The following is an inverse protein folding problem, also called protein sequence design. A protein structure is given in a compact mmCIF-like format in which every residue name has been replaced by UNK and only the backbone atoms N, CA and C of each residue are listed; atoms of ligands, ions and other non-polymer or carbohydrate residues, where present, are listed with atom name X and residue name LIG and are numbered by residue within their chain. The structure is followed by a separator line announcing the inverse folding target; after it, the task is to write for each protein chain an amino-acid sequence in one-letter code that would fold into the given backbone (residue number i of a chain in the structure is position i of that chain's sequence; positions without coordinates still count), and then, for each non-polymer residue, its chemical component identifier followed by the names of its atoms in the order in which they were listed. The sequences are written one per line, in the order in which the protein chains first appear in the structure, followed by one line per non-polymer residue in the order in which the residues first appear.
data_IF_464945333835
#
_entry.id   IF_464945333835
#
_cell.length_a   1.000
_cell.length_b   1.000
_cell.length_c   1.000
_cell.angle_alpha   90.00
_cell.angle_beta   90.00
_cell.angle_gamma   90.00
#
_symmetry.space_group_name_H-M   'P 1'
#
loop_
_entity.id
_entity.type
_entity.pdbx_description
1 polymer ?
#
# COMPACT_ATOMS: atom_id res chain seq x y z
N UNK A 1 -25.35 -22.38 -65.41
CA UNK A 1 -24.03 -22.23 -64.74
C UNK A 1 -24.08 -22.84 -63.36
N UNK A 2 -23.89 -23.42 -62.33
CA UNK A 2 -24.20 -23.93 -61.36
C UNK A 2 -22.39 -22.78 -60.73
N UNK A 3 -22.81 -22.27 -60.16
CA UNK A 3 -21.61 -21.67 -59.07
C UNK A 3 -20.95 -22.49 -58.36
N UNK A 4 -19.54 -22.94 -58.81
CA UNK A 4 -18.97 -23.75 -57.49
C UNK A 4 -18.93 -23.15 -56.46
N UNK A 5 -19.41 -23.70 -55.69
CA UNK A 5 -19.00 -23.21 -54.33
C UNK A 5 -17.48 -23.75 -54.16
N UNK A 6 -17.00 -22.53 -54.06
CA UNK A 6 -15.37 -22.79 -53.56
C UNK A 6 -15.47 -23.31 -52.20
N UNK A 7 -14.63 -24.57 -51.86
CA UNK A 7 -14.24 -25.05 -50.54
C UNK A 7 -14.10 -24.18 -49.76
N UNK A 8 -14.66 -24.57 -48.37
CA UNK A 8 -14.06 -23.18 -47.41
C UNK A 8 -12.53 -23.83 -46.95
N UNK A 9 -12.15 -22.48 -47.90
CA UNK A 9 -10.36 -22.61 -47.49
C UNK A 9 -10.08 -22.59 -45.51
N UNK A 10 -9.68 -24.09 -45.26
CA UNK A 10 -9.25 -23.94 -44.10
C UNK A 10 -8.13 -23.02 -43.47
N UNK A 11 -8.68 -21.96 -42.94
CA UNK A 11 -8.00 -20.63 -42.33
C UNK A 11 -6.36 -21.53 -41.63
N UNK A 12 -5.68 -20.69 -42.25
CA UNK A 12 -4.10 -21.57 -42.06
C UNK A 12 -3.72 -21.27 -40.45
N UNK A 13 -3.86 -21.39 -39.09
CA UNK A 13 -3.27 -21.39 -38.03
C UNK A 13 -1.58 -21.54 -37.67
N UNK A 14 -1.36 -20.39 -36.99
CA UNK A 14 -0.12 -20.52 -36.44
C UNK A 14 0.15 -20.42 -34.79
N UNK A 15 0.95 -21.42 -34.51
CA UNK A 15 1.32 -21.07 -32.60
C UNK A 15 2.22 -19.94 -32.17
N UNK A 16 1.34 -18.98 -31.71
CA UNK A 16 2.04 -18.52 -31.15
C UNK A 16 2.75 -18.19 -29.80
N UNK A 17 1.96 -18.91 -28.88
CA UNK A 17 2.00 -19.02 -27.37
C UNK A 17 1.85 -20.69 -26.75
N UNK A 18 2.87 -21.44 -26.24
CA UNK A 18 2.88 -22.65 -26.26
C UNK A 18 1.85 -22.95 -24.81
N UNK A 19 1.23 -23.72 -24.29
CA UNK A 19 0.63 -23.97 -23.02
C UNK A 19 1.29 -23.74 -22.02
N UNK A 20 2.41 -23.88 -21.38
CA UNK A 20 3.13 -23.13 -20.31
C UNK A 20 3.52 -21.96 -20.32
N UNK A 21 3.60 -21.24 -21.22
CA UNK A 21 3.52 -19.63 -21.39
C UNK A 21 2.25 -18.69 -21.21
N UNK A 22 0.71 -20.00 -21.63
CA UNK A 22 -0.67 -19.49 -20.89
C UNK A 22 -1.08 -19.77 -19.72
N UNK A 23 -0.48 -20.99 -19.26
CA UNK A 23 -0.99 -21.41 -17.90
C UNK A 23 -0.50 -20.11 -16.40
N UNK A 24 1.28 -19.51 -17.15
CA UNK A 24 2.29 -19.00 -16.83
C UNK A 24 1.09 -17.63 -16.47
N UNK A 25 0.80 -17.05 -17.65
CA UNK A 25 -0.04 -15.57 -18.06
C UNK A 25 -1.31 -16.23 -16.95
N UNK A 26 -2.38 -17.12 -16.97
CA UNK A 26 -3.11 -17.64 -16.04
C UNK A 26 -2.99 -16.74 -14.39
N UNK A 27 -2.12 -17.71 -14.30
CA UNK A 27 -1.58 -17.56 -12.45
C UNK A 27 -1.39 -15.81 -12.15
N UNK A 28 -0.61 -15.40 -13.18
CA UNK A 28 -0.14 -13.97 -12.84
C UNK A 28 -1.46 -13.11 -12.88
N UNK A 29 -2.23 -13.57 -13.94
CA UNK A 29 -3.46 -12.84 -14.01
C UNK A 29 -4.81 -12.38 -12.98
N UNK A 30 -4.28 -14.09 -12.38
CA UNK A 30 -5.59 -14.37 -11.38
C UNK A 30 -4.65 -13.69 -10.01
N UNK A 31 -3.67 -13.87 -9.52
CA UNK A 31 -2.76 -13.39 -8.54
C UNK A 31 -2.58 -11.94 -8.80
N UNK A 32 -2.50 -11.03 -9.88
CA UNK A 32 -2.50 -10.04 -10.02
C UNK A 32 -3.87 -9.22 -9.70
N UNK A 33 -5.25 -9.89 -10.15
CA UNK A 33 -6.56 -9.51 -10.47
C UNK A 33 -6.85 -9.46 -8.52
N UNK A 34 -6.51 -10.67 -7.62
CA UNK A 34 -6.39 -10.69 -6.45
C UNK A 34 -5.88 -9.57 -5.45
N UNK A 35 -4.41 -9.18 -6.49
CA UNK A 35 -3.56 -7.93 -5.25
C UNK A 35 -4.26 -6.87 -6.03
N UNK A 36 -4.52 -6.35 -7.19
CA UNK A 36 -5.44 -5.27 -7.13
C UNK A 36 -6.44 -4.69 -6.44
N UNK A 37 -7.78 -6.08 -6.84
CA UNK A 37 -9.10 -5.75 -5.56
C UNK A 37 -8.63 -6.01 -4.04
N UNK A 38 -7.90 -6.56 -3.73
CA UNK A 38 -7.57 -6.47 -2.00
C UNK A 38 -6.66 -5.16 -1.83
N UNK A 39 -5.95 -4.84 -2.61
CA UNK A 39 -4.95 -3.42 -2.32
C UNK A 39 -5.75 -1.91 -2.96
N UNK A 40 -6.75 -2.42 -3.60
CA UNK A 40 -7.74 -1.12 -3.86
C UNK A 40 -9.07 -1.01 -2.41
N UNK A 41 -9.51 -1.93 -1.95
CA UNK A 41 -10.54 -1.41 -0.87
C UNK A 41 -9.48 -1.05 0.22
N UNK A 42 -8.38 -1.68 0.23
CA UNK A 42 -7.65 -1.14 1.58
C UNK A 42 -6.86 0.34 1.41
N UNK A 43 -6.88 0.74 0.37
CA UNK A 43 -6.44 2.04 -0.18
C UNK A 43 -7.57 2.98 0.23
N UNK A 44 -8.40 2.26 -0.69
CA UNK A 44 -9.77 3.30 -0.39
C UNK A 44 -10.66 2.48 1.05
N UNK A 45 -10.33 2.75 2.22
CA UNK A 45 -10.91 1.76 3.16
C UNK A 45 -12.03 2.86 3.75
N UNK A 46 -12.35 4.14 3.60
CA UNK A 46 -13.47 5.01 4.33
C UNK A 46 -14.57 5.10 3.20
N UNK A 47 -14.59 4.54 1.86
CA UNK A 47 -15.61 4.36 1.19
C UNK A 47 -16.28 3.23 1.75
N UNK A 48 -17.71 3.58 1.60
CA UNK A 48 -18.44 2.56 2.02
C UNK A 48 -18.62 1.13 0.89
N UNK A 49 -17.99 1.47 -0.29
CA UNK A 49 -18.08 -0.09 -1.35
C UNK A 49 -16.88 -1.11 -0.40
N UNK A 50 -15.96 -0.22 0.13
CA UNK A 50 -14.46 -0.96 0.32
C UNK A 50 -15.08 -1.51 1.80
N UNK A 51 -15.38 -0.88 2.65
CA UNK A 51 -16.18 -1.21 3.89
C UNK A 51 -17.23 -2.99 3.62
N UNK A 52 -17.93 -2.55 2.63
CA UNK A 52 -18.94 -3.60 2.04
C UNK A 52 -17.62 -4.53 1.91
N UNK A 53 -16.69 -4.79 0.84
CA UNK A 53 -16.34 -5.46 0.37
C UNK A 53 -15.06 -6.21 1.14
N UNK A 54 -14.97 -4.95 2.41
CA UNK A 54 -13.76 -6.29 3.58
C UNK A 54 -14.53 -6.29 4.42
N UNK A 55 -15.41 -6.20 4.81
CA UNK A 55 -16.48 -7.41 5.56
C UNK A 55 -17.10 -8.43 4.79
N UNK A 56 -17.58 -8.29 3.96
CA UNK A 56 -17.82 -9.73 2.61
C UNK A 56 -16.59 -10.62 2.81
N UNK A 57 -15.19 -10.34 2.55
CA UNK A 57 -13.84 -10.71 2.57
C UNK A 57 -13.74 -11.17 4.13
N UNK A 58 -14.72 -11.26 5.10
CA UNK A 58 -14.18 -11.85 6.30
C UNK A 58 -13.35 -10.86 7.39
N UNK A 59 -13.46 -9.70 6.74
CA UNK A 59 -12.64 -8.25 7.87
C UNK A 59 -11.30 -8.26 7.00
N UNK A 60 -10.13 -7.45 7.58
CA UNK A 60 -9.44 -6.63 7.44
C UNK A 60 -8.22 -7.79 7.10
N UNK A 61 -8.03 -8.53 8.77
CA UNK A 61 -7.05 -9.49 8.74
C UNK A 61 -7.14 -10.58 7.70
N UNK A 62 -8.55 -11.15 7.18
CA UNK A 62 -8.70 -11.75 5.91
C UNK A 62 -7.98 -10.84 4.08
N UNK A 63 -8.50 -9.98 4.60
CA UNK A 63 -8.17 -9.34 2.92
C UNK A 63 -6.76 -8.88 2.81
N UNK A 64 -5.47 -8.60 4.18
CA UNK A 64 -4.14 -8.58 4.30
C UNK A 64 -3.98 -9.77 4.19
N UNK A 65 -4.45 -11.09 4.52
CA UNK A 65 -3.44 -12.31 4.51
C UNK A 65 -3.55 -12.91 2.84
N UNK A 66 -5.13 -12.89 2.14
CA UNK A 66 -5.34 -13.26 0.90
C UNK A 66 -4.29 -12.42 -0.14
N UNK A 67 -4.02 -10.74 0.63
CA UNK A 67 -3.03 -10.16 -0.33
C UNK A 67 -1.46 -10.88 -0.24
N UNK A 68 -1.55 -10.89 0.99
CA UNK A 68 -0.19 -11.42 1.19
C UNK A 68 0.18 -12.62 0.42
N UNK A 69 -0.87 -13.84 0.46
CA UNK A 69 -0.75 -15.02 -0.12
C UNK A 69 -0.77 -14.52 -1.70
N UNK A 70 -1.76 -13.54 -2.09
CA UNK A 70 -1.28 -13.42 -3.66
C UNK A 70 -0.47 -12.72 -4.15
N UNK A 71 0.50 -12.20 -3.28
CA UNK A 71 1.59 -11.74 -3.44
C UNK A 71 3.09 -12.34 -3.60
N UNK A 72 2.95 -13.13 -2.52
CA UNK A 72 4.03 -15.08 -2.64
C UNK A 72 3.58 -15.47 -4.26
N UNK A 73 2.45 -15.57 -4.39
CA UNK A 73 2.32 -15.88 -5.74
C UNK A 73 3.09 -15.30 -6.96
N UNK A 74 2.45 -13.95 -7.03
CA UNK A 74 3.15 -13.36 -8.09
C UNK A 74 4.95 -13.23 -8.00
N UNK A 75 5.20 -13.76 -6.95
CA UNK A 75 6.99 -13.44 -6.69
C UNK A 75 7.01 -14.28 -7.05
N UNK A 76 6.82 -15.86 -7.06
CA UNK A 76 7.26 -17.54 -7.98
C UNK A 76 7.00 -17.34 -8.70
N UNK A 77 5.76 -16.47 -9.21
CA UNK A 77 5.60 -16.89 -10.99
C UNK A 77 6.43 -16.05 -11.48
N UNK A 78 6.79 -14.76 -10.91
CA UNK A 78 8.29 -13.98 -11.73
C UNK A 78 9.67 -14.59 -11.44
N UNK A 79 10.16 -15.03 -10.59
CA UNK A 79 11.28 -16.20 -10.66
C UNK A 79 10.71 -17.24 -11.29
N UNK A 80 10.20 -17.97 -11.66
CA UNK A 80 9.38 -18.85 -12.81
C UNK A 80 9.97 -18.07 -14.10
N UNK A 81 9.19 -16.69 -14.40
CA UNK A 81 9.49 -16.07 -15.45
C UNK A 81 10.88 -15.98 -15.30
N UNK A 82 11.32 -15.60 -14.88
CA UNK A 82 13.02 -15.17 -14.89
C UNK A 82 14.11 -16.50 -15.42
N UNK A 83 13.55 -17.68 -14.82
CA UNK A 83 14.60 -19.01 -14.46
C UNK A 83 13.78 -19.27 -16.12
N UNK A 84 12.81 -19.10 -16.74
CA UNK A 84 12.62 -19.70 -18.08
C UNK A 84 13.04 -18.73 -19.11
N UNK A 85 12.52 -17.54 -18.65
CA UNK A 85 13.77 -16.37 -19.71
C UNK A 85 15.07 -16.80 -19.83
N UNK A 86 16.02 -16.81 -18.89
CA UNK A 86 17.08 -17.37 -18.67
C UNK A 86 17.64 -18.24 -19.59
N UNK A 87 16.65 -19.24 -19.32
CA UNK A 87 16.82 -20.91 -20.61
C UNK A 87 16.89 -20.20 -21.67
N UNK A 88 15.43 -19.37 -22.17
CA UNK A 88 15.09 -19.50 -23.58
C UNK A 88 16.17 -18.52 -23.88
N UNK A 89 17.30 -17.32 -23.45
CA UNK A 89 18.37 -16.47 -23.47
C UNK A 89 19.82 -17.39 -23.76
N UNK A 90 19.56 -18.06 -22.69
CA UNK A 90 20.74 -18.73 -22.86
C UNK A 90 20.83 -19.99 -23.48
N UNK A 91 20.59 -20.88 -23.34
CA UNK A 91 20.38 -22.60 -23.38
C UNK A 91 19.54 -22.22 -25.36
N UNK A 92 18.46 -21.43 -25.54
CA UNK A 92 18.32 -22.19 -26.69
C UNK A 92 18.21 -20.92 -27.91
N UNK A 93 18.95 -19.57 -27.34
CA UNK A 93 19.58 -18.54 -28.10
C UNK A 93 18.59 -17.76 -28.56
N UNK A 94 16.92 -18.20 -28.26
CA UNK A 94 16.15 -16.89 -29.24
C UNK A 94 16.01 -15.93 -28.58
N UNK A 95 15.90 -15.32 -30.09
CA UNK A 95 15.70 -13.86 -29.98
C UNK A 95 14.97 -12.84 -29.13
N UNK A 96 16.14 -11.76 -28.15
CA UNK A 96 15.36 -11.07 -27.24
C UNK A 96 14.54 -10.08 -27.75
N UNK A 97 12.97 -10.67 -28.30
CA UNK A 97 12.30 -9.86 -28.87
C UNK A 97 11.61 -8.62 -27.97
N UNK A 98 11.46 -9.08 -26.60
CA UNK A 98 11.24 -8.27 -25.54
C UNK A 98 11.69 -6.88 -25.47
N UNK A 99 12.95 -6.82 -25.97
CA UNK A 99 13.56 -5.82 -25.28
C UNK A 99 13.19 -4.72 -26.04
N UNK A 100 13.25 -3.28 -25.56
CA UNK A 100 13.16 -2.36 -26.23
C UNK A 100 14.44 -1.74 -27.53
N UNK A 101 13.94 -1.86 -28.65
CA UNK A 101 15.08 -1.28 -29.10
C UNK A 101 14.82 0.09 -29.99
N UNK A 102 15.62 1.16 -30.88
CA UNK A 102 15.12 2.63 -31.53
C UNK A 102 14.12 2.10 -32.46
N UNK A 103 13.77 0.73 -33.22
CA UNK A 103 13.03 0.34 -34.04
C UNK A 103 11.32 0.67 -33.33
N UNK A 104 11.64 0.38 -31.94
CA UNK A 104 9.72 1.01 -31.11
C UNK A 104 9.30 2.00 -30.99
N UNK A 105 10.60 2.91 -31.02
CA UNK A 105 10.65 4.20 -31.32
C UNK A 105 10.01 4.72 -32.58
N UNK A 106 10.73 4.33 -33.75
CA UNK A 106 10.42 4.49 -34.92
C UNK A 106 8.71 3.98 -34.94
N UNK A 107 8.10 2.89 -34.72
CA UNK A 107 7.26 2.21 -34.97
C UNK A 107 5.93 2.84 -34.42
N UNK A 108 6.40 3.41 -33.00
CA UNK A 108 5.78 4.38 -32.31
C UNK A 108 4.84 5.83 -32.93
N UNK A 109 6.11 6.35 -33.44
CA UNK A 109 5.63 7.58 -34.14
C UNK A 109 5.03 7.28 -35.44
N UNK A 110 5.43 6.17 -36.20
CA UNK A 110 4.75 5.84 -37.51
C UNK A 110 3.27 5.41 -37.01
N UNK A 111 2.95 4.44 -36.22
CA UNK A 111 1.52 4.52 -35.54
C UNK A 111 0.83 5.58 -35.32
N UNK A 112 1.56 6.61 -34.67
CA UNK A 112 0.94 7.51 -34.39
C UNK A 112 0.63 8.69 -35.84
N UNK A 113 1.62 8.62 -36.31
CA UNK A 113 1.05 9.36 -38.03
C UNK A 113 0.44 8.59 -38.94
N UNK A 114 0.30 7.81 -38.52
CA UNK A 114 -0.89 6.56 -39.42
C UNK A 114 -2.24 7.25 -38.53
N UNK A 115 -2.63 6.98 -37.66
CA UNK A 115 -3.93 7.32 -36.86
C UNK A 115 -4.40 8.46 -36.82
N UNK A 116 -3.10 9.64 -37.06
CA UNK A 116 -3.39 11.18 -37.59
C UNK A 116 -3.88 11.24 -39.19
N UNK A 117 -3.60 10.28 -39.85
CA UNK A 117 -3.88 10.17 -40.86
C UNK A 117 -2.26 10.50 -42.04
N UNK A 118 -1.49 11.19 -41.83
CA UNK A 118 -0.15 11.28 -42.53
C UNK A 118 0.32 10.23 -42.75
N UNK A 119 0.62 8.98 -42.19
CA UNK A 119 1.44 8.08 -42.82
C UNK A 119 -0.08 7.19 -43.20
N UNK A 120 0.67 6.49 -44.33
CA UNK A 120 -0.56 5.60 -45.59
C UNK A 120 -0.17 4.74 -45.57
N UNK A 121 0.21 3.98 -44.05
CA UNK A 121 0.26 2.26 -43.64
C UNK A 121 0.82 2.08 -42.19
N UNK A 122 0.03 1.57 -41.91
CA UNK A 122 0.54 1.06 -40.41
C UNK A 122 2.09 0.47 -40.55
N UNK A 123 2.90 0.21 -39.01
CA UNK A 123 4.37 -0.08 -38.82
C UNK A 123 3.96 -1.60 -39.28
N UNK A 124 4.81 -2.28 -39.42
CA UNK A 124 5.19 -3.42 -39.36
C UNK A 124 5.81 -4.24 -38.55
N UNK A 125 5.15 -4.49 -37.43
CA UNK A 125 5.62 -4.87 -36.49
C UNK A 125 6.09 -6.33 -36.29
N UNK A 126 7.22 -6.97 -35.38
CA UNK A 126 7.28 -8.15 -35.27
C UNK A 126 6.77 -9.12 -34.46
N UNK A 127 7.17 -9.91 -33.57
CA UNK A 127 7.20 -11.00 -32.78
C UNK A 127 6.26 -9.98 -31.47
N UNK A 128 6.79 -9.06 -31.20
CA UNK A 128 6.01 -8.35 -30.21
C UNK A 128 6.16 -6.29 -30.80
N UNK A 129 4.38 -6.03 -30.89
CA UNK A 129 4.70 -4.37 -31.31
C UNK A 129 5.53 -3.50 -30.14
N UNK A 130 5.51 -2.52 -30.36
CA UNK A 130 5.78 -2.03 -29.50
C UNK A 130 5.10 -1.44 -28.11
N UNK A 131 3.41 -1.60 -28.55
CA UNK A 131 2.23 -1.66 -27.28
C UNK A 131 2.63 -3.14 -26.64
N UNK A 132 2.68 -3.32 -26.76
CA UNK A 132 3.36 -5.24 -25.88
C UNK A 132 4.53 -4.91 -25.16
N UNK A 133 5.66 -4.49 -26.05
CA UNK A 133 6.66 -4.27 -24.90
C UNK A 133 6.92 -3.02 -24.06
N UNK A 134 5.89 -2.06 -24.23
CA UNK A 134 5.61 -1.53 -23.09
C UNK A 134 5.28 -1.62 -21.99
N UNK A 135 3.77 -2.47 -22.46
CA UNK A 135 3.40 -2.98 -21.44
C UNK A 135 4.04 -4.15 -20.53
N UNK A 136 4.86 -4.75 -20.92
CA UNK A 136 5.50 -5.76 -20.51
C UNK A 136 6.98 -5.07 -19.60
N UNK A 137 7.47 -4.19 -20.17
CA UNK A 137 8.26 -3.58 -19.13
C UNK A 137 7.90 -2.41 -18.27
N UNK A 138 6.58 -1.75 -18.59
CA UNK A 138 5.82 -1.54 -17.41
C UNK A 138 5.69 -2.25 -16.24
N UNK A 139 5.02 -3.31 -16.42
CA UNK A 139 4.71 -4.34 -15.56
C UNK A 139 5.96 -5.14 -15.01
N UNK A 140 7.22 -5.27 -15.65
CA UNK A 140 8.80 -5.15 -15.29
C UNK A 140 9.02 -4.36 -13.89
N UNK A 141 8.89 -3.03 -14.68
CA UNK A 141 9.18 -1.83 -12.95
C UNK A 141 8.41 -2.28 -11.92
N UNK A 142 7.27 -1.89 -12.36
CA UNK A 142 5.69 -1.44 -11.48
C UNK A 142 6.21 -3.04 -10.58
N UNK A 143 6.60 -4.54 -10.88
CA UNK A 143 6.82 -5.88 -9.83
C UNK A 143 7.90 -5.29 -9.30
N UNK A 144 9.09 -4.51 -9.52
CA UNK A 144 9.92 -4.45 -8.95
C UNK A 144 9.89 -3.25 -7.25
N UNK A 145 8.76 -2.09 -8.08
CA UNK A 145 8.55 -1.25 -7.31
C UNK A 145 7.24 -1.87 -5.80
N UNK A 146 6.59 -2.46 -6.34
CA UNK A 146 5.51 -3.02 -5.65
C UNK A 146 6.09 -4.25 -4.93
N UNK A 147 7.06 -4.64 -5.10
CA UNK A 147 7.82 -5.61 -3.80
C UNK A 147 8.78 -4.83 -3.32
N UNK A 148 9.44 -3.98 -3.79
CA UNK A 148 10.13 -3.18 -2.87
C UNK A 148 9.30 -2.60 -1.73
N UNK A 149 8.78 -1.69 -2.08
CA UNK A 149 7.50 -1.30 -1.26
C UNK A 149 6.77 -1.73 -0.44
N UNK A 150 6.44 -3.24 -0.87
CA UNK A 150 5.82 -4.07 -0.12
C UNK A 150 6.09 -4.60 0.64
N UNK A 151 7.75 -4.82 0.79
CA UNK A 151 8.58 -5.29 1.59
C UNK A 151 8.43 -4.43 3.00
N UNK A 152 8.98 -3.15 2.56
CA UNK A 152 9.07 -2.27 3.24
C UNK A 152 7.58 -1.86 4.38
N UNK A 153 6.54 -1.90 3.82
CA UNK A 153 5.49 -2.10 4.52
C UNK A 153 4.62 -3.61 5.55
N UNK A 154 5.16 -4.77 4.99
CA UNK A 154 5.03 -5.83 5.28
C UNK A 154 6.14 -6.13 6.87
N UNK A 155 6.85 -5.38 6.72
CA UNK A 155 8.83 -5.62 7.79
C UNK A 155 8.72 -4.41 7.63
N UNK A 156 8.19 -2.96 8.77
CA UNK A 156 8.37 -2.01 8.88
C UNK A 156 9.46 -1.48 9.93
N UNK A 157 9.66 -2.68 11.10
CA UNK A 157 10.51 -2.62 12.36
C UNK A 157 11.78 -2.67 11.47
N UNK A 158 12.01 -3.75 10.81
CA UNK A 158 13.06 -4.47 10.18
C UNK A 158 13.91 -3.26 9.70
N UNK A 159 12.97 -2.83 8.38
CA UNK A 159 13.07 -1.40 7.55
C UNK A 159 13.59 -0.51 7.96
N UNK A 160 13.15 -0.30 9.44
CA UNK A 160 13.24 1.12 9.90
C UNK A 160 14.94 0.56 10.61
N UNK A 161 14.77 -0.34 11.08
CA UNK A 161 16.92 -0.88 11.42
C UNK A 161 18.03 -0.47 10.30
N UNK A 162 17.25 -0.16 9.07
CA UNK A 162 18.21 0.09 7.85
C UNK A 162 17.94 1.67 7.51
N UNK A 163 16.88 2.12 7.53
CA UNK A 163 16.49 3.07 6.90
C UNK A 163 15.92 3.92 7.68
N UNK A 164 16.08 5.20 7.19
CA UNK A 164 15.46 5.94 8.08
C UNK A 164 13.59 5.62 8.12
N UNK A 165 12.94 6.21 8.96
CA UNK A 165 11.56 6.02 9.13
C UNK A 165 10.60 6.70 8.41
N UNK A 166 11.00 7.76 7.38
CA UNK A 166 9.95 8.18 6.46
C UNK A 166 9.84 7.28 5.27
N UNK A 167 10.82 6.65 5.05
CA UNK A 167 10.92 5.36 3.94
C UNK A 167 9.61 4.54 4.57
N UNK A 168 8.88 4.61 5.48
CA UNK A 168 7.70 3.50 5.55
C UNK A 168 6.53 4.38 5.04
N UNK A 169 6.15 5.37 5.22
CA UNK A 169 4.70 6.28 4.66
C UNK A 169 5.21 6.75 3.14
N UNK A 170 6.28 6.56 2.63
CA UNK A 170 6.84 6.91 1.17
C UNK A 170 6.88 5.65 0.25
N UNK A 171 6.92 4.53 1.32
CA UNK A 171 6.83 3.26 0.49
C UNK A 171 4.95 2.69 0.87
N UNK A 172 4.35 3.11 1.45
CA UNK A 172 3.10 3.22 1.62
C UNK A 172 1.88 4.42 0.23
N UNK A 173 3.12 5.16 0.20
CA UNK A 173 2.32 5.87 -1.19
C UNK A 173 2.43 5.63 -2.63
N UNK A 174 3.80 5.39 -2.42
CA UNK A 174 4.46 4.85 -4.08
C UNK A 174 3.93 3.28 -3.97
N UNK A 175 3.46 2.59 -3.48
CA UNK A 175 2.83 1.42 -3.22
C UNK A 175 1.15 1.42 -3.93
N UNK A 176 0.97 2.23 -3.09
CA UNK A 176 -0.97 2.76 -3.19
C UNK A 176 -1.03 3.45 -4.55
N UNK A 177 -0.05 3.99 -4.67
CA UNK A 177 -0.04 5.14 -6.01
C UNK A 177 0.34 4.07 -7.67
N UNK A 178 1.31 3.47 -7.51
CA UNK A 178 1.47 1.94 -8.35
C UNK A 178 0.88 1.52 -8.41
N UNK A 179 0.08 0.57 -7.33
CA UNK A 179 -0.91 -0.49 -7.88
C UNK A 179 -2.25 0.80 -8.05
N UNK A 180 -2.71 2.23 -7.90
CA UNK A 180 -3.57 2.41 -8.86
C UNK A 180 -3.26 2.30 -10.72
N UNK A 181 -1.98 2.74 -10.55
CA UNK A 181 -1.22 3.08 -12.44
C UNK A 181 -1.37 1.71 -12.91
N UNK A 182 -1.13 0.53 -12.54
CA UNK A 182 -1.27 -0.20 -12.87
C UNK A 182 -2.64 -1.29 -12.87
N UNK A 183 -3.40 -1.39 -11.89
CA UNK A 183 -4.98 -1.78 -12.55
C UNK A 183 -5.25 -0.44 -13.14
N UNK A 184 -4.96 0.39 -13.19
CA UNK A 184 -5.75 1.26 -14.34
C UNK A 184 -4.80 1.09 -15.43
N UNK A 185 -3.74 0.72 -15.81
CA UNK A 185 -3.07 0.47 -17.57
C UNK A 185 -3.65 -0.89 -18.08
N UNK A 186 -3.67 -1.84 -17.03
CA UNK A 186 -4.27 -3.21 -17.11
C UNK A 186 -5.93 -3.15 -17.53
N UNK A 187 -6.80 -2.16 -17.45
CA UNK A 187 -8.03 -1.93 -17.83
C UNK A 187 -8.16 -1.21 -18.83
N UNK A 188 -7.33 0.09 -19.12
CA UNK A 188 -7.87 1.31 -20.07
C UNK A 188 -6.65 0.86 -21.20
N UNK A 189 -5.64 -0.07 -21.21
CA UNK A 189 -4.72 -0.05 -22.20
C UNK A 189 -4.89 -1.70 -22.78
N UNK A 190 -4.35 -2.83 -21.32
CA UNK A 190 -4.10 -4.02 -22.01
C UNK A 190 -5.23 -4.60 -22.30
N UNK A 191 -6.59 -4.48 -21.26
CA UNK A 191 -7.73 -5.33 -21.57
C UNK A 191 -8.50 -4.46 -22.87
N UNK A 192 -8.44 -2.77 -22.75
CA UNK A 192 -8.89 -2.52 -24.32
C UNK A 192 -8.21 -2.77 -25.45
N UNK A 193 -6.83 -3.10 -25.28
CA UNK A 193 -6.31 -3.46 -26.98
C UNK A 193 -6.33 -5.07 -26.91
N UNK A 194 -6.28 -6.12 -26.21
CA UNK A 194 -6.20 -7.31 -26.44
C UNK A 194 -7.68 -7.80 -26.04
N UNK A 195 -8.56 -7.28 -25.73
CA UNK A 195 -10.48 -7.68 -25.70
C UNK A 195 -11.16 -6.55 -26.16
N UNK A 196 -10.76 -5.70 -26.55
CA UNK A 196 -11.90 -4.95 -27.29
C UNK A 196 -11.84 -4.38 -28.33
N UNK A 197 -10.40 -3.63 -28.73
CA UNK A 197 -10.14 -3.22 -29.89
C UNK A 197 -9.55 -4.34 -31.24
N UNK A 198 -9.09 -5.55 -30.56
CA UNK A 198 -9.00 -6.60 -30.74
C UNK A 198 -9.05 -7.55 -30.37
N UNK A 199 -9.88 -8.64 -30.43
CA UNK A 199 -10.21 -9.44 -29.99
C UNK A 199 -9.24 -10.92 -30.01
N UNK A 200 -8.10 -10.46 -29.19
CA UNK A 200 -6.97 -11.48 -29.66
C UNK A 200 -6.96 -12.44 -28.24
N UNK A 201 -7.15 -14.02 -29.03
CA UNK A 201 -7.73 -15.37 -28.46
C UNK A 201 -6.00 -15.95 -28.47
N UNK A 202 -4.88 -15.49 -28.70
CA UNK A 202 -3.53 -16.16 -28.56
C UNK A 202 -3.43 -16.61 -27.07
N UNK A 203 -3.81 -15.97 -26.07
CA UNK A 203 -3.55 -16.56 -24.62
C UNK A 203 -4.06 -17.43 -24.05
N UNK A 204 -5.48 -17.52 -24.82
CA UNK A 204 -6.42 -18.59 -24.57
C UNK A 204 -6.07 -20.05 -25.40
N UNK A 205 -6.02 -19.67 -26.85
CA UNK A 205 -5.85 -21.02 -27.89
C UNK A 205 -4.45 -21.84 -27.83
N UNK A 206 -3.26 -20.63 -27.48
CA UNK A 206 -2.04 -20.90 -28.41
C UNK A 206 -1.98 -19.76 -29.33
N UNK A 207 -2.64 -19.58 -29.85
CA UNK A 207 -3.48 -19.80 -31.42
C UNK A 207 -3.55 -18.51 -32.37
N UNK A 208 -2.88 -17.84 -33.66
CA UNK A 208 -3.64 -16.89 -34.22
C UNK A 208 -3.98 -17.36 -35.90
N UNK A 209 -4.78 -17.16 -36.53
CA UNK A 209 -4.93 -17.04 -37.56
C UNK A 209 -3.85 -16.40 -38.75
N UNK A 210 -3.65 -17.02 -39.79
CA UNK A 210 -2.80 -16.38 -40.95
C UNK A 210 -2.68 -14.31 -41.41
N UNK A 211 -4.36 -14.10 -41.24
CA UNK A 211 -5.20 -12.92 -41.23
C UNK A 211 -4.74 -12.22 -39.74
N UNK A 212 -5.22 -12.44 -38.61
CA UNK A 212 -4.64 -11.58 -37.80
C UNK A 212 -2.81 -11.67 -37.29
N UNK A 213 -1.92 -12.51 -37.60
CA UNK A 213 -0.85 -12.41 -38.05
C UNK A 213 -0.62 -12.07 -39.10
N UNK A 214 -1.40 -11.56 -39.93
CA UNK A 214 -0.76 -10.33 -40.84
C UNK A 214 -1.02 -8.96 -40.54
N UNK A 215 -1.88 -9.11 -39.92
CA UNK A 215 -2.23 -7.28 -39.28
C UNK A 215 -1.43 -6.86 -38.43
N UNK A 216 -1.31 -8.02 -36.81
CA UNK A 216 -0.45 -7.54 -35.87
C UNK A 216 0.92 -7.57 -35.39
N UNK A 217 1.27 -8.96 -36.51
CA UNK A 217 2.40 -9.49 -36.13
C UNK A 217 2.95 -9.75 -37.82
N UNK A 218 2.93 -8.79 -38.57
CA UNK A 218 3.90 -9.19 -39.84
C UNK A 218 5.39 -9.52 -40.11
N UNK A 219 6.04 -8.82 -39.73
CA UNK A 219 7.30 -9.48 -39.86
C UNK A 219 7.34 -10.46 -39.00
N UNK A 220 6.65 -10.96 -38.06
CA UNK A 220 6.95 -12.09 -37.44
C UNK A 220 6.42 -13.65 -38.56
N UNK A 221 5.08 -12.95 -39.60
CA UNK A 221 4.78 -14.39 -40.15
C UNK A 221 5.93 -13.90 -41.26
N UNK A 222 6.29 -13.07 -41.86
CA UNK A 222 7.50 -13.14 -42.47
C UNK A 222 8.29 -14.01 -42.33
N UNK A 223 9.14 -13.92 -41.05
CA UNK A 223 10.23 -14.91 -40.65
C UNK A 223 9.65 -16.49 -40.17
N UNK A 224 8.68 -16.65 -39.95
CA UNK A 224 8.01 -18.11 -40.16
C UNK A 224 7.46 -18.67 -41.78
N UNK A 225 7.58 -17.76 -42.23
CA UNK A 225 7.12 -18.22 -43.66
C UNK A 225 8.95 -18.41 -44.41
N UNK A 226 9.43 -17.83 -43.67
CA UNK A 226 10.77 -17.90 -44.53
C UNK A 226 11.85 -18.47 -43.66
N UNK A 227 11.37 -19.73 -43.07
CA UNK A 227 11.64 -20.69 -42.11
C UNK A 227 12.92 -20.01 -40.95
N UNK A 228 13.24 -18.95 -40.55
CA UNK A 228 14.17 -18.29 -39.54
C UNK A 228 13.82 -17.58 -38.32
N UNK A 229 12.49 -18.21 -38.17
CA UNK A 229 11.60 -17.35 -36.58
C UNK A 229 12.04 -18.87 -35.58
N UNK A 230 12.10 -19.82 -36.09
CA UNK A 230 13.10 -21.23 -35.47
C UNK A 230 14.12 -21.71 -35.37
N UNK A 231 15.55 -20.67 -35.62
CA UNK A 231 16.54 -21.35 -35.47
C UNK A 231 17.10 -21.60 -34.16
N UNK A 232 16.51 -23.10 -34.08
CA UNK A 232 17.18 -23.38 -32.65
C UNK A 232 19.01 -23.80 -32.83
N UNK A 233 19.24 -23.90 -32.02
CA UNK A 233 20.98 -24.64 -31.65
C UNK A 233 20.87 -25.95 -32.03
N UNK A 234 22.00 -26.53 -32.31
CA UNK A 234 22.15 -27.93 -32.00
C UNK A 234 21.72 -28.47 -30.92
N UNK A 235 21.48 -29.94 -30.93
CA UNK A 235 21.15 -30.72 -29.43
C UNK A 235 22.59 -30.93 -28.87
N UNK A 236 23.22 -31.16 -29.06
CA UNK A 236 25.11 -31.11 -28.47
C UNK A 236 25.21 -29.71 -27.84
N UNK A 237 24.87 -28.73 -28.61
CA UNK A 237 25.53 -27.36 -28.01
C UNK A 237 24.11 -26.80 -27.04
N UNK A 238 23.14 -27.33 -27.24
CA UNK A 238 21.81 -27.14 -26.62
C UNK A 238 22.03 -28.22 -24.69
N UNK A 239 22.79 -29.39 -24.86
CA UNK A 239 23.24 -30.18 -23.52
C UNK A 239 24.12 -29.49 -23.33
N UNK A 240 25.11 -29.04 -23.81
CA UNK A 240 26.10 -28.81 -23.28
C UNK A 240 25.84 -27.51 -22.15
N UNK A 241 24.65 -26.31 -22.76
CA UNK A 241 24.42 -25.18 -22.16
C UNK A 241 23.65 -25.67 -21.10
N UNK A 242 22.76 -26.34 -21.29
CA UNK A 242 22.17 -27.22 -20.14
C UNK A 242 22.71 -27.70 -18.69
N UNK A 243 24.21 -27.96 -19.24
CA UNK A 243 24.87 -28.62 -17.95
C UNK A 243 25.57 -27.39 -17.21
N UNK A 244 25.09 -26.40 -17.99
CA UNK A 244 26.11 -25.16 -17.20
C UNK A 244 24.50 -24.26 -16.37
N UNK A 245 23.80 -24.10 -17.29
CA UNK A 245 22.62 -23.38 -16.44
C UNK A 245 21.63 -24.31 -15.66
N UNK A 246 21.68 -24.91 -15.76
CA UNK A 246 20.54 -26.55 -13.95
C UNK A 246 21.46 -25.50 -13.23
N UNK A 247 23.08 -26.08 -12.87
CA UNK A 247 23.09 -26.21 -11.73
C UNK A 247 23.26 -24.70 -11.02
N UNK A 248 23.42 -23.46 -11.95
CA UNK A 248 23.50 -22.21 -11.76
C UNK A 248 22.25 -21.77 -11.47
N UNK A 249 21.46 -21.77 -12.24
CA UNK A 249 19.97 -21.34 -12.66
C UNK A 249 19.12 -22.53 -10.99
N UNK A 250 19.60 -23.54 -10.48
CA UNK A 250 19.10 -24.36 -9.32
C UNK A 250 19.97 -23.70 -8.41
N UNK A 251 21.04 -23.44 -8.33
CA UNK A 251 21.39 -22.56 -6.94
C UNK A 251 20.71 -20.96 -6.86
N UNK A 252 20.31 -20.47 -8.01
CA UNK A 252 19.84 -18.60 -8.15
C UNK A 252 18.17 -19.00 -7.46
N UNK A 253 18.01 -19.89 -8.16
CA UNK A 253 16.09 -20.59 -7.14
C UNK A 253 16.01 -20.92 -5.88
N UNK A 254 17.13 -21.23 -5.49
CA UNK A 254 17.43 -21.76 -4.06
C UNK A 254 17.50 -20.73 -3.17
N UNK A 255 18.41 -19.75 -3.35
CA UNK A 255 18.99 -18.43 -3.22
C UNK A 255 17.56 -17.35 -3.27
N UNK A 256 16.80 -17.25 -4.10
CA UNK A 256 15.94 -16.56 -4.07
C UNK A 256 14.82 -16.72 -3.20
N UNK A 257 14.65 -18.47 -3.36
CA UNK A 257 13.19 -19.15 -2.13
C UNK A 257 13.83 -18.97 -0.77
N UNK A 258 15.14 -18.78 -0.38
CA UNK A 258 15.76 -18.66 0.67
C UNK A 258 15.28 -17.31 1.01
N UNK A 259 15.15 -16.06 0.01
CA UNK A 259 15.18 -14.72 0.31
C UNK A 259 13.79 -14.88 0.67
N UNK A 260 13.00 -15.25 -0.33
CA UNK A 260 10.86 -15.35 0.17
C UNK A 260 11.16 -15.96 1.41
N UNK A 261 11.28 -17.40 1.81
CA UNK A 261 11.13 -17.57 3.22
C UNK A 261 12.02 -16.81 4.08
N UNK A 262 12.64 -16.13 3.98
CA UNK A 262 13.23 -15.14 5.04
C UNK A 262 12.56 -14.15 5.51
N UNK A 263 12.10 -13.20 3.91
CA UNK A 263 11.05 -12.50 4.08
C UNK A 263 9.78 -12.76 4.66
N UNK A 264 9.10 -13.63 4.44
CA UNK A 264 7.69 -13.97 4.99
C UNK A 264 8.14 -14.44 6.49
N UNK A 265 8.89 -14.87 7.08
CA UNK A 265 9.43 -15.11 8.15
C UNK A 265 10.01 -14.29 8.91
N UNK A 266 10.17 -13.14 8.54
CA UNK A 266 10.69 -11.84 9.33
C UNK A 266 10.20 -10.85 9.45
N UNK A 267 8.37 -11.63 10.14
CA UNK A 267 7.19 -10.62 10.58
C UNK A 267 7.44 -10.10 12.14
N UNK A 268 8.16 -8.83 11.96
CA UNK A 268 8.17 -7.82 12.96
C UNK A 268 7.28 -6.69 12.64
N UNK A 269 5.99 -7.15 12.75
CA UNK A 269 4.69 -6.04 12.61
C UNK A 269 4.33 -4.83 13.72
N UNK A 270 4.35 -4.00 13.61
CA UNK A 270 4.02 -2.93 14.58
C UNK A 270 2.57 -2.61 15.13
N UNK A 271 1.97 -3.66 14.75
CA UNK A 271 0.26 -3.74 15.51
C UNK A 271 0.52 -5.25 15.94
N UNK A 272 0.75 -5.28 17.16
CA UNK A 272 0.14 -6.12 18.09
C UNK A 272 -1.33 -5.22 17.92
N UNK A 273 -2.53 -6.03 17.56
CA UNK A 273 -3.67 -5.70 17.60
C UNK A 273 -4.18 -6.02 18.63
N UNK A 274 -4.13 -4.81 19.55
CA UNK A 274 -5.08 -5.08 20.97
C UNK A 274 -6.43 -5.49 20.47
N UNK A 275 -6.86 -6.98 21.17
CA UNK A 275 -8.28 -7.54 20.70
C UNK A 275 -9.41 -6.08 20.69
N UNK A 276 -10.26 -5.84 20.16
CA UNK A 276 -11.47 -4.99 20.12
C UNK A 276 -12.08 -5.27 21.22
N UNK A 277 -12.23 -4.33 21.93
CA UNK A 277 -12.40 -4.00 23.55
C UNK A 277 -13.89 -4.60 23.84
N UNK A 278 -14.44 -5.28 23.39
CA UNK A 278 -15.86 -5.94 23.11
C UNK A 278 -15.58 -6.91 23.70
N UNK A 279 -14.04 -7.63 24.28
CA UNK A 279 -14.26 -8.50 25.99
C UNK A 279 -13.67 -8.02 26.74
N UNK A 280 -12.83 -6.79 27.02
CA UNK A 280 -13.45 -5.63 28.12
C UNK A 280 -14.86 -5.25 28.23
N UNK A 281 -15.36 -6.63 29.41
CA UNK A 281 -16.27 -6.29 30.07
C UNK A 281 -15.78 -4.74 30.82
N UNK A 282 -16.07 -3.57 30.42
CA UNK A 282 -15.73 -2.76 31.26
C UNK A 282 -17.32 -2.96 32.24
N UNK A 283 -16.94 -3.34 33.16
CA UNK A 283 -18.59 -2.73 34.11
C UNK A 283 -18.97 -1.15 34.32
N UNK A 284 -20.17 -1.51 33.44
CA UNK A 284 -20.58 0.02 33.36
C UNK A 284 -21.06 0.92 34.92
N UNK A 285 -20.88 0.16 36.30
CA UNK A 285 -20.95 0.94 37.15
C UNK A 285 -20.18 -0.27 38.47
N UNK A 286 -18.87 0.17 38.73
CA UNK A 286 -18.14 -0.18 39.78
C UNK A 286 -19.11 0.64 40.90
N UNK A 287 -20.34 0.12 41.77
CA UNK A 287 -20.51 0.77 43.33
C UNK A 287 -19.07 1.67 43.73
N UNK A 288 -19.55 3.03 44.05
CA UNK A 288 -18.09 3.54 44.64
C UNK A 288 -18.21 2.59 46.18
N UNK A 289 -17.02 2.15 46.31
CA UNK A 289 -16.66 1.29 47.73
C UNK A 289 -16.57 2.98 48.28
N UNK A 290 -17.64 3.07 49.55
CA UNK A 290 -17.75 4.73 50.08
C UNK A 290 -16.38 4.50 50.83
N UNK A 291 -15.86 5.71 50.49
CA UNK A 291 -14.63 6.19 51.04
C UNK A 291 -14.63 6.29 52.16
N UNK A 292 -13.34 5.43 53.14
CA UNK A 292 -13.61 5.53 54.32
C UNK A 292 -13.08 6.99 55.15
N UNK A 293 -14.17 7.16 55.99
CA UNK A 293 -14.03 8.62 56.70
C UNK A 293 -12.93 8.93 57.15
N UNK A 294 -12.71 9.47 56.99
CA UNK A 294 -11.21 10.51 57.14
C UNK A 294 -11.13 10.43 58.82
N UNK A 295 -10.34 9.42 59.76
CA UNK A 295 -9.63 9.31 60.75
C UNK A 295 -9.79 10.80 61.57
N UNK A 296 -11.13 11.14 62.40
CA UNK A 296 -10.91 12.67 63.35
C UNK A 296 -9.47 12.39 63.91
N UNK A 297 -8.55 13.93 63.30
CA UNK A 297 -7.20 14.08 63.89
C UNK A 297 -7.73 14.62 65.72
N UNK A 298 -6.77 13.85 66.50
CA UNK A 298 -7.11 14.37 67.47
C UNK A 298 -7.40 15.54 68.64
N UNK A 299 -8.29 15.54 68.72
CA UNK A 299 -9.22 16.79 69.70
C UNK A 299 -8.06 17.47 70.64
N UNK A 300 -7.31 18.77 70.39
CA UNK A 300 -6.62 19.29 71.27
C UNK A 300 -8.04 19.69 72.67
N UNK A 301 -7.09 19.62 73.68
CA UNK A 301 -8.02 20.19 75.09
C UNK A 301 -8.43 21.64 74.54
N UNK A 302 -9.55 22.30 75.51
CA UNK A 302 -10.15 23.37 75.14
C UNK A 302 -9.58 24.58 76.12
N UNK A 303 -9.25 25.42 75.85
CA UNK A 303 -8.82 26.62 76.93
C UNK A 303 -10.09 27.54 76.80
N UNK A 304 -10.54 28.13 77.81
CA UNK A 304 -11.92 28.59 78.38
C UNK A 304 -12.16 29.91 77.97
N UNK A 305 -12.86 30.70 77.08
CA UNK A 305 -13.89 31.43 77.30
C UNK A 305 -13.44 32.72 77.09
N UNK A 306 -14.60 33.79 76.84
CA UNK A 306 -16.18 33.78 77.00
C UNK A 306 -16.69 34.42 75.82
N UNK A 307 -17.62 34.02 75.45
CA UNK A 307 -19.28 34.89 74.90
C UNK A 307 -19.49 36.09 75.05
N UNK A 308 -20.20 36.43 73.49
CA UNK A 308 -21.29 37.37 73.04
C UNK A 308 -21.80 37.34 72.26
N UNK A 309 -23.46 37.02 72.24
CA UNK A 309 -24.82 36.79 72.04
C UNK A 309 -24.64 37.04 70.23
N UNK A 310 -25.93 35.86 70.16
CA UNK A 310 -26.75 36.05 68.80
C UNK A 310 -26.64 37.03 68.19
N UNK A 311 -27.35 36.71 66.50
CA UNK A 311 -28.36 37.01 65.50
C UNK A 311 -28.15 36.12 64.55
N UNK A 312 -29.48 35.49 64.09
CA UNK A 312 -28.89 34.61 63.27
C UNK A 312 -28.97 35.25 61.33
N UNK A 313 -28.01 34.93 60.07
CA UNK A 313 -28.42 35.46 59.13
C UNK A 313 -28.11 34.43 58.14
N UNK A 314 -29.05 34.37 57.15
CA UNK A 314 -29.16 33.61 56.21
C UNK A 314 -28.34 32.71 55.69
N UNK A 315 -29.05 31.58 54.88
CA UNK A 315 -28.60 30.73 54.20
C UNK A 315 -27.55 31.00 53.26
N UNK A 316 -25.80 30.85 53.09
CA UNK A 316 -25.59 30.86 51.85
C UNK A 316 -24.93 29.51 51.38
N UNK A 317 -25.65 28.66 50.31
CA UNK A 317 -25.18 27.66 49.65
C UNK A 317 -23.78 28.20 49.22
N UNK A 318 -23.09 26.72 49.56
CA UNK A 318 -21.77 26.77 49.13
C UNK A 318 -22.01 26.54 47.47
N UNK A 319 -21.08 27.80 46.87
CA UNK A 319 -21.30 27.83 45.17
C UNK A 319 -20.90 26.20 44.48
N UNK A 320 -21.48 26.16 43.28
CA UNK A 320 -20.88 25.04 42.69
C UNK A 320 -19.23 25.42 42.10
N UNK A 321 -18.15 24.29 42.64
CA UNK A 321 -17.29 24.18 42.91
C UNK A 321 -17.05 24.27 40.97
N UNK A 322 -16.46 25.17 40.10
CA UNK A 322 -15.88 25.59 39.43
C UNK A 322 -14.38 24.73 39.36
N UNK A 323 -14.61 23.24 38.39
CA UNK A 323 -13.78 22.47 38.36
C UNK A 323 -12.77 23.08 37.69
N UNK A 324 -11.14 23.17 38.15
CA UNK A 324 -10.10 24.22 37.76
C UNK A 324 -9.67 23.56 36.69
N UNK A 325 -9.72 24.03 34.99
CA UNK A 325 -9.13 23.56 34.14
C UNK A 325 -7.82 23.52 34.57
N UNK A 326 -7.01 22.06 35.09
CA UNK A 326 -5.80 22.12 34.98
C UNK A 326 -4.92 20.50 34.09
N UNK A 327 -3.98 20.21 34.09
CA UNK A 327 -2.95 19.58 33.24
C UNK A 327 -3.78 18.08 34.02
N UNK A 328 -3.80 17.83 34.99
CA UNK A 328 -4.09 16.48 35.56
C UNK A 328 -5.00 16.03 35.62
N UNK A 329 -6.48 17.60 36.03
CA UNK A 329 -7.76 16.99 35.52
C UNK A 329 -8.44 16.74 34.44
N UNK A 330 -8.01 17.63 33.54
CA UNK A 330 -8.80 17.85 32.35
C UNK A 330 -7.51 17.33 30.73
N UNK A 331 -6.61 18.45 30.64
CA UNK A 331 -5.59 18.48 29.35
C UNK A 331 -4.63 17.25 29.52
N UNK A 332 -3.88 16.78 30.27
CA UNK A 332 -2.87 15.75 30.36
C UNK A 332 -3.85 14.83 29.79
N UNK A 333 -4.98 14.13 29.95
CA UNK A 333 -5.82 13.01 29.48
C UNK A 333 -6.06 13.04 28.34
N UNK A 334 -6.14 14.23 27.78
CA UNK A 334 -6.62 14.89 26.16
C UNK A 334 -5.18 14.28 25.39
N UNK A 335 -4.25 15.16 26.04
CA UNK A 335 -2.77 14.98 25.35
C UNK A 335 -2.25 13.45 25.17
N UNK A 336 -2.50 12.81 25.85
CA UNK A 336 -2.22 11.25 26.16
C UNK A 336 -3.18 10.56 25.14
N UNK A 337 -4.30 11.17 24.97
CA UNK A 337 -5.30 10.03 24.34
C UNK A 337 -4.91 10.66 22.71
N UNK A 338 -4.41 11.83 22.38
CA UNK A 338 -4.69 12.25 21.27
C UNK A 338 -3.51 12.46 21.07
N UNK A 339 -2.51 12.93 21.05
CA UNK A 339 -0.93 13.45 20.83
C UNK A 339 0.23 12.58 21.19
N UNK A 340 0.35 11.92 22.25
CA UNK A 340 1.37 11.17 22.90
C UNK A 340 1.72 10.49 22.00
N UNK A 341 0.94 9.21 21.15
CA UNK A 341 0.98 8.91 20.18
C UNK A 341 2.28 9.34 19.00
N UNK A 342 2.48 10.37 18.81
CA UNK A 342 3.55 11.46 18.08
C UNK A 342 4.38 11.85 18.66
N UNK A 343 3.89 12.63 19.65
CA UNK A 343 4.65 13.81 20.67
C UNK A 343 4.85 13.04 21.66
N UNK A 344 5.38 11.80 22.07
CA UNK A 344 5.83 11.34 22.90
C UNK A 344 7.51 11.38 22.78
N UNK A 345 8.27 10.73 23.61
CA UNK A 345 9.59 10.82 24.48
C UNK A 345 10.18 11.00 22.98
N UNK A 346 10.00 10.09 22.27
CA UNK A 346 10.89 10.03 20.46
C UNK A 346 10.48 11.42 20.06
N UNK A 347 9.61 12.39 19.85
CA UNK A 347 8.91 12.87 19.03
C UNK A 347 9.09 14.07 18.80
N UNK A 348 10.54 15.10 19.14
CA UNK A 348 11.26 16.78 18.99
C UNK A 348 10.12 17.40 20.12
N UNK A 349 9.45 17.11 20.06
CA UNK A 349 7.40 17.84 21.79
C UNK A 349 7.56 16.62 22.33
N UNK A 350 7.47 16.83 23.55
CA UNK A 350 7.15 15.44 24.66
C UNK A 350 6.09 15.84 25.45
N UNK A 351 4.67 15.99 24.98
CA UNK A 351 3.64 15.83 26.21
C UNK A 351 3.07 14.92 26.94
N UNK A 352 3.59 13.73 27.19
CA UNK A 352 3.42 12.78 27.92
C UNK A 352 3.54 13.20 29.69
N UNK A 353 4.10 14.41 29.83
CA UNK A 353 3.84 14.70 31.09
C UNK A 353 3.84 16.34 31.27
N UNK A 354 3.38 16.76 32.10
CA UNK A 354 3.45 18.78 32.25
C UNK A 354 4.86 19.51 31.99
N UNK A 355 5.61 18.94 33.08
CA UNK A 355 7.10 19.29 32.82
C UNK A 355 7.72 19.15 31.53
N UNK A 356 7.38 18.38 30.65
CA UNK A 356 7.65 18.56 29.62
C UNK A 356 6.98 18.87 28.20
N UNK A 357 5.92 18.64 28.53
CA UNK A 357 4.86 20.04 27.64
C UNK A 357 5.53 21.33 27.68
N UNK A 358 5.84 21.35 28.84
CA UNK A 358 5.95 22.95 29.01
C UNK A 358 7.36 23.65 28.73
N UNK A 359 8.07 22.74 28.66
CA UNK A 359 9.59 22.92 28.17
C UNK A 359 9.42 23.28 26.45
N UNK A 360 8.47 22.79 25.93
CA UNK A 360 8.20 22.76 24.53
C UNK A 360 8.95 21.78 23.80
N UNK A 361 9.12 22.21 22.66
CA UNK A 361 10.73 21.17 21.14
C UNK A 361 11.56 21.70 21.06
N UNK A 362 11.56 21.11 19.23
CA UNK A 362 12.86 22.20 18.83
C UNK A 362 12.48 23.59 17.99
N UNK A 363 10.88 23.60 17.80
CA UNK A 363 10.60 24.48 17.55
C UNK A 363 10.32 25.91 18.37
N UNK A 364 10.70 25.15 19.64
CA UNK A 364 10.83 26.15 20.68
C UNK A 364 9.43 26.03 21.95
N UNK A 365 9.38 27.09 22.46
CA UNK A 365 7.83 27.34 23.66
C UNK A 365 6.50 26.97 23.16
N UNK A 366 5.70 25.89 23.19
CA UNK A 366 4.43 25.33 22.36
C UNK A 366 3.13 25.94 23.27
N UNK A 367 3.66 26.21 24.06
CA UNK A 367 2.74 26.51 25.39
C UNK A 367 2.95 27.87 25.85
N UNK A 368 2.21 28.86 25.92
CA UNK A 368 2.69 30.18 26.65
C UNK A 368 1.41 30.27 27.73
N UNK A 369 1.40 30.40 29.16
CA UNK A 369 0.66 30.37 30.06
C UNK A 369 0.41 31.79 30.17
N UNK A 370 -1.21 32.13 30.20
CA UNK A 370 -1.62 33.01 30.37
C UNK A 370 -1.96 33.78 28.61
N UNK A 371 -1.71 32.91 27.75
CA UNK A 371 -1.75 33.40 26.18
C UNK A 371 -2.21 32.70 25.54
N UNK A 372 -3.45 32.14 25.39
CA UNK A 372 -3.98 31.18 24.40
C UNK A 372 -3.76 31.57 22.82
N UNK A 373 -3.63 32.89 22.76
CA UNK A 373 -3.63 33.18 21.32
C UNK A 373 -2.51 32.98 20.52
N UNK A 374 -1.65 33.41 21.78
CA UNK A 374 -0.02 33.52 21.39
C UNK A 374 0.61 31.90 21.19
N UNK A 375 0.02 31.05 22.11
CA UNK A 375 0.62 29.54 21.71
C UNK A 375 0.67 28.83 20.38
N UNK A 376 1.71 28.57 20.56
CA UNK A 376 1.99 27.92 19.01
C UNK A 376 1.07 26.62 18.52
N UNK A 377 0.55 26.13 19.61
CA UNK A 377 -0.25 24.94 19.32
C UNK A 377 -1.54 25.29 18.78
N UNK A 378 -2.07 26.64 19.65
CA UNK A 378 -3.35 27.09 19.01
C UNK A 378 -3.51 27.22 17.43
N UNK A 379 -2.54 28.62 17.74
CA UNK A 379 -1.88 29.12 16.09
C UNK A 379 -1.71 27.98 15.11
N UNK A 380 -1.36 26.61 14.97
CA UNK A 380 -0.93 25.77 14.29
C UNK A 380 -2.43 24.92 14.17
N UNK A 381 -3.34 24.60 14.95
CA UNK A 381 -4.74 23.95 14.92
C UNK A 381 -5.94 25.09 14.27
N UNK A 382 -5.66 26.25 14.49
CA UNK A 382 -6.54 27.10 13.92
C UNK A 382 -6.19 27.84 12.32
N UNK A 383 -5.08 27.43 12.10
CA UNK A 383 -4.20 27.49 11.05
C UNK A 383 -4.81 26.25 10.03
N UNK A 384 -5.42 24.91 10.32
CA UNK A 384 -5.48 23.78 9.97
C UNK A 384 -4.58 22.97 9.32
N UNK A 385 -3.11 23.28 9.71
CA UNK A 385 -2.16 22.98 9.80
C UNK A 385 -1.18 21.92 10.31
N UNK A 386 -1.87 21.63 10.95
CA UNK A 386 -1.55 20.42 11.68
C UNK A 386 -1.66 19.22 10.86
N UNK A 387 -0.76 18.37 10.77
CA UNK A 387 -0.79 16.84 9.58
C UNK A 387 -1.38 15.71 10.08
N UNK A 388 -1.58 15.41 11.15
CA UNK A 388 -2.80 13.80 11.76
C UNK A 388 -3.83 14.07 12.36
N UNK A 389 -3.84 15.12 13.15
CA UNK A 389 -5.08 15.30 14.49
C UNK A 389 -5.65 16.49 14.32
N UNK A 390 -7.10 16.19 14.58
CA UNK A 390 -8.18 17.22 14.69
C UNK A 390 -8.54 17.29 15.63
N UNK A 391 -8.50 18.66 16.38
CA UNK A 391 -9.42 18.31 17.52
C UNK A 391 -10.96 18.98 17.63
N UNK A 392 -12.06 18.99 18.30
CA UNK A 392 -12.81 19.54 18.17
C UNK A 392 -13.19 20.41 18.86
N UNK A 393 -14.03 21.76 18.45
CA UNK A 393 -14.56 23.27 19.09
C UNK A 393 -14.05 23.13 20.71
N UNK A 394 -14.78 22.43 20.99
CA UNK A 394 -14.84 21.78 22.66
C UNK A 394 -13.38 21.65 23.17
N UNK A 395 -13.03 20.94 22.93
CA UNK A 395 -11.55 19.55 22.59
C UNK A 395 -10.41 21.65 23.06
N UNK A 396 -10.70 22.34 21.98
CA UNK A 396 -9.44 23.45 21.68
C UNK A 396 -9.86 24.63 22.35
N UNK A 397 -11.25 24.74 22.93
CA UNK A 397 -11.67 25.48 23.94
C UNK A 397 -11.41 25.20 25.69
N UNK A 398 -11.01 23.90 25.90
CA UNK A 398 -10.83 24.04 27.20
C UNK A 398 -9.19 23.81 26.95
N UNK A 399 -8.64 23.30 26.31
CA UNK A 399 -7.41 24.23 26.07
C UNK A 399 -6.45 25.21 26.21
N UNK A 400 -7.13 26.51 25.56
CA UNK A 400 -7.24 27.32 25.23
C UNK A 400 -7.64 28.49 26.92
N UNK A 401 -8.82 27.94 27.66
CA UNK A 401 -9.34 27.91 28.71
C UNK A 401 -7.98 28.06 30.02
N UNK A 402 -7.52 26.53 29.85
CA UNK A 402 -6.29 26.24 30.80
C UNK A 402 -4.86 27.22 30.53
N UNK A 403 -4.93 27.18 28.93
CA UNK A 403 -3.53 28.31 28.74
C UNK A 403 -3.73 30.00 29.69
N UNK A 404 -5.31 30.28 29.19
CA UNK A 404 -5.50 31.66 29.73
C UNK A 404 -5.84 31.47 31.11
N UNK A 405 -6.08 30.36 31.61
CA UNK A 405 -5.61 29.91 33.36
C UNK A 405 -4.39 29.71 34.00
N UNK A 406 -3.30 30.25 33.47
CA UNK A 406 -1.75 29.88 33.60
C UNK A 406 -1.36 28.84 33.56
N UNK A 407 -2.05 28.12 32.72
CA UNK A 407 -1.26 26.76 32.34
C UNK A 407 -0.85 25.84 33.34
N UNK A 408 -1.64 25.45 35.02
CA UNK A 408 -2.01 25.35 35.46
C UNK A 408 -1.33 23.55 35.98
N UNK A 409 -0.85 23.26 36.55
CA UNK A 409 -0.40 21.53 37.05
C UNK A 409 -1.22 20.93 37.46
N UNK A 410 -1.88 21.78 38.45
CA UNK A 410 -3.02 20.99 39.70
C UNK A 410 -4.31 21.75 39.89
#
# INVERSE_FOLDING_TARGET
MAKKSTPPQTERTYERFPLARRIEHLTMLLSFTTLGLTGLIQKFATSTTSQFLVGLLGGIESVRSIHHFAAIVLIIGTMYHLVVFGYQAYVLRIRLSMLPGFQDAKDALQALLYNIGFAKSRPQMGRFTFEEKAEYWAFVWGTIVMAVTGFLMWNPITSAKILPGEFIPAAKAAHGGEAVLAVLAIILWHMYGVHIKFFNKAMWTGKLTEQEMLHEHPLELADIKAGIADRRPDEATIRKRQKIYFPIASILTLGMLAGIYGFINTEETSLTTIPPLAEQQVEVFVPQTATPRPTSTPTAEPTIAPTVADTPSAATTPDAATAVVSWDGSVGPLFQQKCAACHGASGGLNLAAYTDAMKGGASGVVFTAGDSAGSLMIIKFESGKHPYAVLTTEELDQIKSWLDAGALEK
#
